data_IF_057200186047
#
_entry.id   IF_057200186047
#
_cell.length_a   1.000
_cell.length_b   1.000
_cell.length_c   1.000
_cell.angle_alpha   90.00
_cell.angle_beta   90.00
_cell.angle_gamma   90.00
#
_symmetry.space_group_name_H-M   'P 1'
#
loop_
_entity.id
_entity.type
_entity.pdbx_description
1 polymer ?
#
# COMPACT_ATOMS: atom_id res chain seq x y z
N UNK A 1 -2.39 7.92 -17.49
CA UNK A 1 -3.75 7.63 -17.07
C UNK A 1 -3.18 6.83 -15.34
N UNK A 2 -3.84 6.33 -14.36
CA UNK A 2 -3.89 5.63 -13.04
C UNK A 2 -4.43 3.93 -13.68
N UNK A 3 -3.50 3.38 -12.64
CA UNK A 3 -4.03 2.21 -12.67
C UNK A 3 -3.55 2.13 -10.97
N UNK A 4 -4.33 0.96 -10.23
CA UNK A 4 -4.31 0.32 -8.94
C UNK A 4 -4.32 -1.04 -9.42
N UNK A 5 -3.53 -2.07 -8.42
CA UNK A 5 -3.53 -3.20 -8.21
C UNK A 5 -3.69 -3.98 -6.83
N UNK A 6 -4.36 -4.73 -6.70
CA UNK A 6 -3.89 -5.66 -5.22
C UNK A 6 -3.57 -7.13 -5.64
N UNK A 7 -1.88 -6.88 -4.49
CA UNK A 7 -1.57 -8.59 -5.22
C UNK A 7 -1.40 -8.72 -6.55
N UNK A 8 -0.89 -7.94 -7.52
CA UNK A 8 -1.25 -7.91 -8.95
C UNK A 8 -2.47 -8.25 -10.00
N UNK A 9 -3.30 -8.42 -8.95
CA UNK A 9 -4.32 -8.44 -9.87
C UNK A 9 -4.91 -6.42 -9.68
N UNK A 10 -5.68 -6.78 -10.93
CA UNK A 10 -6.43 -4.92 -11.30
C UNK A 10 -7.65 -5.06 -10.12
N UNK A 11 -7.39 -3.65 -9.64
CA UNK A 11 -8.02 -3.32 -8.26
C UNK A 11 -9.37 -2.27 -8.93
N UNK A 12 -8.27 -1.06 -9.71
CA UNK A 12 -8.86 0.12 -10.62
C UNK A 12 -8.27 -0.05 -12.13
N UNK A 13 -9.09 0.54 -12.53
CA UNK A 13 -8.23 0.63 -14.57
C UNK A 13 -9.54 2.08 -14.61
N UNK A 14 -9.26 2.78 -15.62
CA UNK A 14 -10.61 3.95 -16.41
C UNK A 14 -11.05 3.28 -17.03
N UNK A 15 -12.37 3.51 -17.38
CA UNK A 15 -13.08 3.14 -18.33
C UNK A 15 -13.59 1.72 -17.92
N UNK A 16 -12.67 0.84 -17.14
CA UNK A 16 -13.91 -0.14 -16.26
C UNK A 16 -15.28 -0.28 -16.21
N UNK A 17 -16.08 -0.90 -16.01
CA UNK A 17 -17.31 -1.24 -15.30
C UNK A 17 -17.41 -2.01 -13.57
N UNK A 18 -16.18 -3.08 -13.93
CA UNK A 18 -16.05 -4.15 -12.29
C UNK A 18 -14.58 -3.11 -11.33
N UNK A 19 -13.67 -3.15 -12.38
CA UNK A 19 -12.63 -2.39 -11.41
C UNK A 19 -12.84 -0.91 -11.26
N UNK A 20 -13.53 -0.59 -10.54
CA UNK A 20 -13.80 0.54 -10.24
C UNK A 20 -13.77 0.78 -8.49
N UNK A 21 -13.31 2.37 -7.95
CA UNK A 21 -12.71 2.83 -6.36
C UNK A 21 -13.87 4.17 -6.85
N UNK A 22 -13.95 4.70 -5.48
CA UNK A 22 -14.71 6.05 -5.24
C UNK A 22 -13.79 6.15 -4.22
N UNK A 23 -13.44 7.57 -4.27
CA UNK A 23 -12.40 8.79 -4.00
C UNK A 23 -11.48 8.35 -3.31
N UNK A 24 -10.53 7.60 -4.27
CA UNK A 24 -9.49 7.37 -4.44
C UNK A 24 -8.33 8.64 -3.92
N UNK A 25 -7.18 8.66 -2.81
CA UNK A 25 -6.83 9.71 -2.55
C UNK A 25 -5.07 9.51 -2.72
N UNK A 26 -4.21 9.40 -2.95
CA UNK A 26 -3.19 9.19 -2.58
C UNK A 26 -1.78 10.18 -2.38
N UNK A 27 -1.78 10.25 -0.95
CA UNK A 27 -0.62 11.22 0.03
C UNK A 27 0.66 11.04 -0.14
N UNK A 28 1.66 11.60 -0.65
CA UNK A 28 2.72 11.35 -0.61
C UNK A 28 3.03 12.61 -0.34
N UNK A 29 4.07 12.79 0.94
CA UNK A 29 4.77 13.70 1.77
C UNK A 29 6.66 13.27 1.89
N UNK A 30 7.24 14.05 2.00
CA UNK A 30 8.27 13.91 2.53
C UNK A 30 8.72 13.43 3.83
N UNK A 31 9.30 12.99 4.52
CA UNK A 31 9.56 12.25 5.47
C UNK A 31 8.53 11.43 5.77
N UNK A 32 7.42 11.27 5.06
CA UNK A 32 6.47 9.57 5.31
C UNK A 32 6.76 8.63 4.63
N UNK A 33 5.79 7.84 4.87
CA UNK A 33 5.86 6.45 3.86
C UNK A 33 4.51 6.47 2.92
N UNK A 34 3.97 7.86 3.17
CA UNK A 34 2.79 7.98 1.74
C UNK A 34 1.92 6.85 2.39
N UNK A 35 0.17 7.76 2.25
CA UNK A 35 -1.11 6.64 2.44
C UNK A 35 -1.85 7.07 1.14
N UNK A 36 -2.53 5.20 0.99
CA UNK A 36 -3.42 5.72 -0.25
C UNK A 36 -4.57 5.38 0.75
N UNK A 37 -5.99 6.32 0.41
CA UNK A 37 -7.18 5.54 1.11
C UNK A 37 -7.93 5.39 -0.30
N UNK A 38 -8.79 4.75 -0.13
CA UNK A 38 -9.82 4.55 -1.16
C UNK A 38 -11.13 3.95 -0.34
N UNK A 39 -12.04 4.45 -1.10
CA UNK A 39 -13.67 3.38 -0.54
C UNK A 39 -13.72 2.29 -2.39
N UNK A 40 -13.30 1.11 -1.83
CA UNK A 40 -14.15 0.12 -2.87
C UNK A 40 -15.68 -0.55 -2.45
N UNK A 41 -16.34 -0.35 -3.73
CA UNK A 41 -17.68 -0.95 -4.15
C UNK A 41 -17.55 -2.64 -4.06
N UNK A 42 -19.02 -2.82 -3.01
CA UNK A 42 -19.23 -4.37 -3.56
C UNK A 42 -19.10 -4.95 -4.49
N UNK A 43 -19.32 -3.72 -5.92
CA UNK A 43 -19.26 -4.78 -7.10
C UNK A 43 -17.99 -4.97 -7.55
N UNK A 44 -17.22 -4.67 -6.73
CA UNK A 44 -15.52 -4.51 -7.10
C UNK A 44 -15.14 -6.45 -6.93
N UNK A 45 -14.10 -7.10 -7.94
CA UNK A 45 -14.01 -8.35 -8.29
C UNK A 45 -13.08 -8.35 -6.55
N UNK A 46 -12.10 -7.51 -6.26
CA UNK A 46 -11.50 -7.59 -5.44
C UNK A 46 -11.87 -7.21 -3.90
N UNK A 47 -13.41 -7.13 -3.58
CA UNK A 47 -13.80 -6.69 -2.61
C UNK A 47 -13.40 -7.29 -1.22
N UNK A 48 -13.41 -8.96 -1.32
CA UNK A 48 -13.47 -9.67 -0.41
C UNK A 48 -12.11 -10.14 -0.34
N UNK A 49 -11.27 -9.85 -0.73
CA UNK A 49 -9.48 -10.06 -1.20
C UNK A 49 -8.92 -9.77 -0.14
N UNK A 50 -9.34 -8.21 0.40
CA UNK A 50 -8.61 -7.38 1.31
C UNK A 50 -7.75 -7.85 2.55
N UNK A 51 -6.90 -8.08 2.78
CA UNK A 51 -6.11 -8.99 3.89
C UNK A 51 -5.74 -7.56 4.69
N UNK A 52 -5.73 -7.22 5.55
CA UNK A 52 -5.24 -6.14 6.80
C UNK A 52 -3.81 -6.85 6.86
N UNK A 53 -2.48 -6.21 6.76
CA UNK A 53 -1.07 -6.55 7.07
C UNK A 53 -0.78 -7.48 6.16
N UNK A 54 -0.64 -7.84 5.31
CA UNK A 54 -0.73 -8.79 4.04
C UNK A 54 -1.26 -8.45 2.78
N UNK A 55 -2.12 -8.02 2.05
CA UNK A 55 -2.33 -7.49 1.14
C UNK A 55 -1.71 -6.22 0.45
N UNK A 56 -0.57 -5.76 -0.42
CA UNK A 56 -0.31 -5.21 -0.86
C UNK A 56 -0.77 -4.21 -1.99
N UNK A 57 -0.89 -3.05 -2.22
CA UNK A 57 -1.53 -1.96 -2.96
C UNK A 57 -0.72 -1.46 -3.77
N UNK A 58 -0.49 -1.32 -4.93
CA UNK A 58 0.32 -0.40 -5.50
C UNK A 58 -0.39 0.24 -6.83
N UNK A 59 0.23 1.48 -7.08
CA UNK A 59 -0.34 2.94 -7.74
C UNK A 59 0.45 3.23 -8.93
N UNK A 60 -0.22 2.88 -10.23
CA UNK A 60 0.41 3.13 -11.30
C UNK A 60 0.05 4.78 -11.86
N UNK A 61 1.33 5.26 -12.85
CA UNK A 61 0.67 6.70 -13.71
C UNK A 61 1.49 6.07 -14.72
N UNK A 62 0.65 5.65 -15.79
CA UNK A 62 1.23 5.13 -16.81
C UNK A 62 1.76 3.66 -16.31
N UNK A 63 2.92 3.25 -16.56
CA UNK A 63 3.79 2.45 -16.58
C UNK A 63 4.82 2.20 -15.36
N UNK A 64 4.65 3.60 -15.35
CA UNK A 64 5.82 3.93 -14.05
C UNK A 64 4.82 3.81 -12.37
N UNK A 65 5.27 2.81 -11.87
CA UNK A 65 5.10 2.63 -10.07
C UNK A 65 5.34 3.67 -9.44
N UNK A 66 4.19 4.10 -8.35
CA UNK A 66 4.26 5.64 -7.76
C UNK A 66 3.94 5.28 -6.56
N UNK A 67 3.81 4.14 -6.00
CA UNK A 67 3.50 4.07 -4.87
C UNK A 67 2.92 2.25 -4.72
N UNK A 68 3.44 2.04 -3.64
CA UNK A 68 3.58 0.76 -2.93
C UNK A 68 3.38 0.42 -1.88
N UNK A 69 2.24 -0.19 -1.07
CA UNK A 69 1.82 -0.39 0.45
C UNK A 69 0.73 -1.20 0.07
N UNK A 70 0.82 -1.24 1.77
CA UNK A 70 0.13 -2.70 2.77
C UNK A 70 -1.35 -2.11 3.20
N UNK A 71 -2.28 -2.95 2.84
CA UNK A 71 -3.73 -2.86 4.11
C UNK A 71 -3.55 -2.39 5.05
N UNK A 72 -3.04 -1.20 5.30
CA UNK A 72 -3.34 -1.30 7.05
C UNK A 72 -4.71 -0.98 7.33
N UNK A 73 -5.79 -1.04 7.37
CA UNK A 73 -7.44 -1.34 8.11
C UNK A 73 -8.32 -1.36 6.45
N UNK A 74 -9.56 -1.62 7.34
CA UNK A 74 -10.87 -1.70 6.26
C UNK A 74 -11.76 -1.47 6.78
N UNK A 75 -12.43 -0.91 7.19
CA UNK A 75 -14.51 -0.24 7.46
C UNK A 75 -14.86 -0.60 6.69
N UNK A 76 -16.00 -1.43 7.04
CA UNK A 76 -17.23 -1.49 5.91
C UNK A 76 -18.07 -0.08 6.47
N UNK A 77 -18.62 0.48 5.38
CA UNK A 77 -20.00 1.38 5.59
C UNK A 77 -21.60 0.86 5.43
N UNK A 78 -22.61 1.39 5.99
CA UNK A 78 -24.03 1.20 5.79
C UNK A 78 -24.28 0.27 4.08
N UNK A 79 -23.49 1.36 3.72
CA UNK A 79 -23.85 1.10 1.61
C UNK A 79 -23.40 -0.32 1.13
N UNK A 80 -22.59 -0.93 2.29
CA UNK A 80 -21.36 -2.10 1.88
C UNK A 80 -20.07 -1.63 1.22
N UNK A 81 -20.12 -0.49 1.17
CA UNK A 81 -18.47 -0.21 0.90
C UNK A 81 -17.40 -0.08 1.53
N UNK A 82 -16.68 -0.91 1.43
CA UNK A 82 -15.03 -0.85 2.23
C UNK A 82 -14.07 0.37 2.08
N UNK A 83 -14.06 1.30 2.93
CA UNK A 83 -13.09 1.97 3.14
C UNK A 83 -12.25 1.28 3.67
N UNK A 84 -10.65 1.48 2.56
CA UNK A 84 -9.50 1.05 2.31
C UNK A 84 -8.54 2.16 2.78
N UNK A 85 -7.65 1.80 4.06
CA UNK A 85 -6.59 2.51 4.34
C UNK A 85 -5.19 1.65 3.88
N UNK A 86 -4.03 2.35 3.03
CA UNK A 86 -3.13 1.69 2.44
C UNK A 86 -2.25 2.30 2.91
N UNK A 87 -0.86 1.95 3.73
CA UNK A 87 0.41 2.84 4.55
C UNK A 87 1.30 2.27 3.66
N UNK A 88 2.34 2.97 3.20
CA UNK A 88 3.22 2.98 2.09
C UNK A 88 4.46 1.76 2.73
N UNK A 89 5.52 1.35 2.02
CA UNK A 89 6.13 0.04 2.34
C UNK A 89 7.39 0.35 3.85
N UNK A 90 7.56 1.96 3.62
CA UNK A 90 8.48 1.98 4.77
C UNK A 90 7.77 1.97 5.98
N UNK A 91 6.58 1.76 6.10
CA UNK A 91 6.38 1.02 7.86
C UNK A 91 6.25 -0.23 8.00
N UNK A 92 6.68 -1.02 7.30
CA UNK A 92 7.70 -1.88 7.49
C UNK A 92 8.85 -1.97 8.60
N UNK A 93 9.63 -1.00 7.90
CA UNK A 93 10.70 -0.67 8.96
C UNK A 93 10.45 0.25 10.25
N UNK A 94 9.36 0.95 10.48
CA UNK A 94 9.09 1.17 11.64
C UNK A 94 7.98 0.57 12.41
N UNK A 95 7.44 -1.08 11.97
CA UNK A 95 6.99 -1.78 12.82
C UNK A 95 8.42 -2.99 13.19
N UNK A 96 9.34 -3.39 12.35
CA UNK A 96 10.20 -4.11 12.89
C UNK A 96 10.86 -3.78 13.81
N UNK A 97 11.00 -4.96 14.74
CA UNK A 97 12.16 -5.14 15.71
C UNK A 97 13.58 -5.59 15.39
N UNK A 98 14.17 -4.22 15.72
CA UNK A 98 16.16 -4.55 15.43
C UNK A 98 16.49 -5.74 16.52
N UNK A 99 16.78 -6.52 16.02
CA UNK A 99 17.48 -7.80 17.44
C UNK A 99 18.39 -6.93 18.10
N UNK A 100 19.22 -6.86 18.74
CA UNK A 100 20.17 -5.93 19.98
C UNK A 100 21.81 -6.54 19.20
N UNK A 101 22.08 -5.82 18.55
CA UNK A 101 23.04 -5.52 17.88
C UNK A 101 24.21 -4.82 17.51
N UNK A 102 25.46 -4.46 18.05
CA UNK A 102 26.27 -3.36 18.32
C UNK A 102 27.20 -3.79 16.64
N UNK A 103 27.00 -2.50 16.27
CA UNK A 103 27.69 -1.98 14.57
C UNK A 103 28.98 -1.10 15.04
N UNK A 104 30.13 -0.88 14.63
CA UNK A 104 30.86 -0.13 14.47
C UNK A 104 31.31 -0.07 13.02
N UNK A 105 32.36 1.52 12.57
CA UNK A 105 32.67 1.39 11.27
C UNK A 105 32.02 1.51 10.41
N UNK A 106 30.78 1.39 9.94
CA UNK A 106 29.52 1.18 9.04
C UNK A 106 29.06 2.39 8.64
N UNK A 107 28.89 2.76 7.03
CA UNK A 107 28.19 4.02 6.79
C UNK A 107 26.39 3.66 7.16
N UNK A 108 25.80 4.55 6.72
CA UNK A 108 24.20 4.80 6.99
C UNK A 108 24.04 3.56 5.88
N UNK A 109 23.72 3.87 4.87
CA UNK A 109 23.57 2.78 3.73
C UNK A 109 24.36 1.63 4.36
N UNK A 110 25.09 0.72 4.77
CA UNK A 110 26.02 -0.25 5.40
C UNK A 110 25.08 -1.02 6.14
N UNK A 111 24.36 0.07 6.93
CA UNK A 111 23.68 -0.33 8.31
C UNK A 111 22.77 -0.14 7.71
N UNK A 112 21.98 0.17 6.90
CA UNK A 112 20.36 0.13 6.37
C UNK A 112 20.20 -1.57 5.75
N UNK A 113 21.31 -2.08 4.80
CA UNK A 113 21.32 -3.05 3.93
C UNK A 113 21.84 -4.09 4.76
N UNK A 114 22.48 -3.90 6.55
CA UNK A 114 22.32 -4.81 7.29
C UNK A 114 20.70 -5.30 7.85
N UNK A 115 19.90 -4.10 7.93
CA UNK A 115 18.68 -4.17 8.43
C UNK A 115 17.58 -4.75 7.71
N UNK A 116 17.74 -4.54 6.18
CA UNK A 116 16.87 -5.16 5.26
C UNK A 116 17.19 -6.72 4.96
N UNK A 117 18.55 -6.77 4.81
CA UNK A 117 19.25 -8.28 4.96
C UNK A 117 19.46 -8.24 2.96
N UNK A 118 19.89 -7.23 2.74
CA UNK A 118 20.37 -7.19 0.91
C UNK A 118 21.58 -6.54 1.09
#
# INVERSE_FOLDING_TARGET
MYKITLDETALYYPGDTKNVLLDATLNVELNTAGTLVFTCPKENPCYEKFLNRKSVVSVYRGEKEIFTGEVREQEKDLNQNKKVVCAGLLTYLADSIQPQKEYHDHTPYQLLEKFLNI
#
